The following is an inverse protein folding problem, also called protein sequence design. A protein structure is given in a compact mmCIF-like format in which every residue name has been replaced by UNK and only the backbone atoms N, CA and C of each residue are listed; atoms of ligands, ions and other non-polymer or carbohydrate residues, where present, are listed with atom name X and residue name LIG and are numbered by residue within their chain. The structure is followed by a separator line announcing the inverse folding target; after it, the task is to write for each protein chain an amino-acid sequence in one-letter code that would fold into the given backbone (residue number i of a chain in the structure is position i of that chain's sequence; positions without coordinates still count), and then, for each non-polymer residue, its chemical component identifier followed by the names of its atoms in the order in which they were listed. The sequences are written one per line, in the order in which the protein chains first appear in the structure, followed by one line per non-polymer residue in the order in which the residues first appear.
data_IF_848831321069
#
_entry.id   IF_848831321069
#
_cell.length_a   1.000
_cell.length_b   1.000
_cell.length_c   1.000
_cell.angle_alpha   90.00
_cell.angle_beta   90.00
_cell.angle_gamma   90.00
#
_symmetry.space_group_name_H-M   'P 1'
#
loop_
_entity.id
_entity.type
_entity.pdbx_description
1 polymer ?
#
# COMPACT_ATOMS: atom_id res chain seq x y z
N UNK A 1 14.17 -7.48 -8.79
CA UNK A 1 14.35 -5.99 -8.27
C UNK A 1 13.44 -5.38 -8.28
N UNK A 2 12.12 -5.57 -9.06
CA UNK A 2 10.99 -4.28 -8.66
C UNK A 2 10.53 -4.24 -7.23
N UNK A 3 10.33 -5.38 -6.31
CA UNK A 3 10.20 -5.05 -4.74
C UNK A 3 11.44 -4.75 -4.00
N UNK A 4 12.57 -4.57 -4.88
CA UNK A 4 13.23 -3.57 -3.79
C UNK A 4 13.01 -1.91 -4.05
N UNK A 5 12.88 -1.93 -5.28
CA UNK A 5 12.71 -0.59 -5.69
C UNK A 5 11.53 0.18 -4.93
N UNK A 6 10.13 -0.66 -4.79
CA UNK A 6 8.68 -0.14 -4.37
C UNK A 6 9.47 -0.16 -2.96
N UNK A 7 9.95 -1.08 -2.16
CA UNK A 7 10.70 -1.31 -0.69
C UNK A 7 11.09 0.50 -0.47
N UNK A 8 12.42 0.85 -1.52
CA UNK A 8 12.72 1.88 -1.07
C UNK A 8 11.97 3.17 -1.60
N UNK A 9 10.69 2.98 -2.86
CA UNK A 9 10.12 4.38 -2.67
C UNK A 9 9.17 4.15 -1.67
N UNK A 10 8.70 2.96 -0.68
CA UNK A 10 8.06 3.25 0.46
C UNK A 10 8.42 4.05 1.29
N UNK A 11 10.18 3.40 1.79
CA UNK A 11 10.91 4.17 2.95
C UNK A 11 10.48 5.67 2.65
N UNK A 12 11.05 5.84 1.30
CA UNK A 12 10.94 7.38 1.17
C UNK A 12 9.51 8.16 1.10
N UNK A 13 8.36 7.74 1.14
CA UNK A 13 7.23 8.15 1.50
C UNK A 13 6.79 8.41 2.75
N UNK A 14 6.92 7.59 3.47
CA UNK A 14 7.16 7.17 4.68
C UNK A 14 8.35 8.21 5.73
N UNK A 15 9.71 8.43 5.57
CA UNK A 15 10.19 9.48 5.96
C UNK A 15 9.66 10.82 5.54
N UNK A 16 8.93 11.32 4.44
CA UNK A 16 8.89 12.64 4.20
C UNK A 16 7.41 12.70 4.75
N UNK A 17 7.03 11.73 5.17
CA UNK A 17 4.88 11.64 6.16
C UNK A 17 5.84 12.05 7.71
N UNK A 18 6.69 11.15 7.88
CA UNK A 18 7.22 11.61 9.27
C UNK A 18 8.47 13.01 9.72
N UNK A 19 9.38 12.60 8.99
CA UNK A 19 10.40 13.58 8.93
C UNK A 19 9.98 15.07 8.51
N UNK A 20 9.26 15.12 7.01
CA UNK A 20 9.60 16.45 6.23
C UNK A 20 8.18 17.42 6.84
N UNK A 21 7.56 17.00 7.70
CA UNK A 21 6.10 17.81 8.18
C UNK A 21 5.26 17.40 7.42
N UNK A 22 4.98 15.95 6.53
CA UNK A 22 4.18 15.40 5.46
C UNK A 22 2.56 15.14 6.10
N UNK A 23 2.74 14.86 7.58
CA UNK A 23 1.61 14.55 8.85
C UNK A 23 1.35 16.03 8.59
N UNK A 24 1.89 17.34 8.83
CA UNK A 24 0.86 18.51 9.06
C UNK A 24 0.30 18.62 8.08
N UNK A 25 -0.19 18.06 6.86
CA UNK A 25 -0.54 18.26 5.67
C UNK A 25 -1.78 17.99 5.70
N UNK A 26 -2.91 18.81 4.36
CA UNK A 26 -4.22 18.44 4.50
C UNK A 26 -4.36 17.72 3.56
N UNK A 27 -4.79 16.12 3.52
CA UNK A 27 -4.79 15.49 2.39
C UNK A 27 -6.36 15.32 1.99
N UNK A 28 -6.23 14.61 0.90
CA UNK A 28 -7.53 14.72 -0.22
C UNK A 28 -7.89 15.80 -0.41
N UNK A 29 -6.94 17.26 -1.24
CA UNK A 29 -7.36 18.45 -1.72
C UNK A 29 -7.35 19.29 -0.61
N UNK A 30 -7.30 18.72 1.28
CA UNK A 30 -7.37 19.46 2.30
C UNK A 30 -8.70 19.01 2.96
N UNK A 31 -9.00 18.28 2.86
CA UNK A 31 -10.49 18.16 3.32
C UNK A 31 -10.07 16.83 4.65
N UNK A 32 -9.11 16.23 4.47
CA UNK A 32 -8.58 15.74 5.85
C UNK A 32 -7.54 15.53 6.36
N UNK A 33 -7.49 15.08 7.83
CA UNK A 33 -5.85 15.31 8.64
C UNK A 33 -5.16 14.35 8.69
N UNK A 34 -4.08 14.29 8.98
CA UNK A 34 -3.18 12.52 9.47
C UNK A 34 -3.67 11.79 9.98
N UNK A 35 -5.05 11.84 10.28
CA UNK A 35 -5.42 10.68 11.12
C UNK A 35 -6.20 9.59 9.86
N UNK A 36 -6.38 9.77 8.89
CA UNK A 36 -6.73 8.80 7.88
C UNK A 36 -5.88 8.46 7.53
N UNK A 37 -4.45 8.75 6.66
CA UNK A 37 -2.75 8.43 6.58
C UNK A 37 -2.45 7.14 7.51
N UNK A 38 -2.64 7.90 9.15
CA UNK A 38 -2.48 6.65 9.80
C UNK A 38 -3.31 5.53 9.96
N UNK A 39 -4.42 5.36 9.56
CA UNK A 39 -5.46 4.70 9.65
C UNK A 39 -5.32 3.68 8.21
N UNK A 40 -5.03 4.39 7.22
CA UNK A 40 -4.48 3.62 6.09
C UNK A 40 -3.16 2.99 6.08
N UNK A 41 -2.38 3.59 6.77
CA UNK A 41 -0.88 2.78 6.91
C UNK A 41 -1.28 1.61 8.00
N UNK A 42 -1.89 1.66 8.99
CA UNK A 42 -2.20 0.80 9.46
C UNK A 42 -2.53 -0.56 8.67
N UNK A 43 -3.54 -0.13 7.93
CA UNK A 43 -4.65 -1.59 7.00
C UNK A 43 -3.45 -1.77 6.14
N UNK A 44 -2.88 -1.31 5.73
CA UNK A 44 -1.94 -1.32 4.72
C UNK A 44 -0.56 -2.33 5.49
N UNK A 45 0.07 -2.24 6.57
CA UNK A 45 0.65 -3.05 7.37
C UNK A 45 0.35 -4.39 7.54
N UNK A 46 -0.58 -4.07 8.58
CA UNK A 46 -1.58 -5.54 9.01
C UNK A 46 -1.99 -6.39 7.79
N UNK A 47 -2.73 -5.55 6.80
CA UNK A 47 -2.72 -6.67 5.41
C UNK A 47 -1.69 -7.09 4.81
N UNK A 48 -0.40 -6.08 4.37
CA UNK A 48 0.31 -6.72 3.76
C UNK A 48 1.37 -7.74 4.99
N UNK A 49 1.16 -8.26 5.95
CA UNK A 49 1.96 -8.57 6.74
C UNK A 49 1.60 -9.94 6.96
N UNK A 50 -0.30 -10.28 6.84
CA UNK A 50 -0.93 -11.70 6.64
C UNK A 50 -0.45 -11.99 5.70
N UNK A 51 -0.63 -11.68 4.31
CA UNK A 51 -0.99 -12.41 3.13
C UNK A 51 -0.38 -13.62 2.88
N UNK A 52 1.03 -13.57 3.18
CA UNK A 52 1.78 -14.80 2.75
C UNK A 52 1.87 -15.57 3.73
N UNK A 53 1.21 -15.67 5.31
CA UNK A 53 1.06 -17.15 6.53
C UNK A 53 -0.09 -17.21 6.01
N UNK A 54 -1.45 -16.79 5.25
CA UNK A 54 -2.63 -16.81 4.91
C UNK A 54 -2.57 -18.05 3.46
N UNK A 55 -1.01 -17.73 2.67
CA UNK A 55 -0.76 -18.41 1.34
C UNK A 55 -0.30 -19.75 1.44
N UNK A 56 0.53 -19.63 2.96
CA UNK A 56 1.13 -21.21 3.30
C UNK A 56 0.05 -21.75 4.00
N UNK A 57 -1.05 -21.74 4.66
CA UNK A 57 -2.24 -21.87 4.86
C UNK A 57 -2.95 -22.67 4.17
N UNK A 58 -2.96 -21.79 2.85
CA UNK A 58 -3.31 -22.23 1.76
C UNK A 58 -2.93 -23.77 1.16
N UNK A 59 -1.75 -23.46 1.18
CA UNK A 59 -0.96 -24.07 0.24
C UNK A 59 -1.20 -25.79 1.17
N UNK A 60 -1.17 -26.03 2.59
CA UNK A 60 -1.20 -27.13 3.48
C UNK A 60 -2.37 -27.51 3.54
N UNK A 61 -3.47 -26.78 3.71
CA UNK A 61 -4.76 -27.38 3.04
C UNK A 61 -5.49 -26.33 2.15
N UNK A 62 -5.70 -26.66 0.75
CA UNK A 62 -5.93 -25.75 0.33
C UNK A 62 -8.00 -25.76 -0.06
N UNK A 63 -8.66 -24.28 0.64
CA UNK A 63 -9.80 -24.49 0.30
C UNK A 63 -10.13 -22.77 -0.21
N UNK A 64 -11.91 -23.23 -0.67
CA UNK A 64 -11.86 -21.86 -1.16
C UNK A 64 -12.16 -20.21 -0.32
N UNK A 65 -12.44 -20.68 0.84
CA UNK A 65 -12.71 -19.69 2.11
C UNK A 65 -11.20 -18.92 2.20
N UNK A 66 -10.01 -20.22 2.26
CA UNK A 66 -8.80 -19.55 2.91
C UNK A 66 -7.99 -18.76 1.60
N UNK A 67 -8.88 -19.47 0.35
CA UNK A 67 -8.48 -18.38 -0.93
C UNK A 67 -8.83 -17.13 -1.01
N UNK A 68 -10.05 -17.24 -0.95
CA UNK A 68 -10.71 -15.83 -0.52
C UNK A 68 -10.32 -14.75 0.20
N UNK A 69 -9.70 -15.13 1.40
CA UNK A 69 -9.17 -14.48 2.93
C UNK A 69 -7.65 -13.77 1.91
N UNK A 70 -7.15 -14.57 1.27
CA UNK A 70 -5.70 -14.02 0.63
C UNK A 70 -6.21 -13.39 -0.37
N UNK A 71 -7.47 -13.69 -1.24
CA UNK A 71 -7.93 -12.24 -2.13
C UNK A 71 -8.30 -10.65 -1.20
N UNK A 72 -8.81 -11.12 -0.40
CA UNK A 72 -9.40 -9.78 0.23
C UNK A 72 -7.91 -8.93 1.08
N UNK A 73 -7.16 -9.79 1.52
CA UNK A 73 -5.55 -9.02 2.07
C UNK A 73 -4.88 -8.49 1.29
N UNK A 74 -4.58 -9.19 0.38
CA UNK A 74 -3.94 -8.30 -1.18
C UNK A 74 -4.83 -7.24 -1.74
N UNK A 75 -5.82 -7.29 -2.08
CA UNK A 75 -7.07 -6.23 -2.86
C UNK A 75 -7.07 -4.89 -1.06
N UNK A 76 -7.04 -5.54 -0.11
CA UNK A 76 -7.17 -4.39 0.93
C UNK A 76 -5.78 -4.10 1.06
N UNK A 77 -4.41 -4.30 0.97
CA UNK A 77 -3.16 -3.84 1.09
C UNK A 77 -3.10 -2.98 -0.05
N UNK A 78 -3.55 -3.04 -1.17
CA UNK A 78 -3.16 -2.70 -2.85
C UNK A 78 -3.94 -1.22 -2.77
N UNK A 79 -5.11 -1.33 -2.21
CA UNK A 79 -6.18 -0.27 -2.05
C UNK A 79 -5.76 0.98 -0.82
N UNK A 80 -5.31 0.24 0.14
CA UNK A 80 -4.79 1.28 1.48
C UNK A 80 -3.88 2.04 0.50
N UNK A 81 -2.74 1.27 0.38
CA UNK A 81 -1.71 1.86 -0.05
C UNK A 81 -1.78 3.39 -1.27
N UNK A 82 -2.74 2.71 -2.17
CA UNK A 82 -3.26 3.93 -3.25
C UNK A 82 -4.08 4.48 -2.66
N UNK A 83 -4.81 4.83 -2.13
CA UNK A 83 -5.27 5.89 -1.34
C UNK A 83 -4.66 6.56 -0.13
N UNK A 84 -3.81 6.01 0.40
CA UNK A 84 -2.53 7.05 0.89
C UNK A 84 -1.56 7.23 -0.32
N UNK A 85 -1.34 7.13 -1.27
CA UNK A 85 -0.66 7.62 -2.69
C UNK A 85 -1.49 8.97 -3.54
N UNK A 86 -2.98 8.64 -3.53
CA UNK A 86 -3.79 9.70 -3.90
C UNK A 86 -4.08 10.96 -2.79
N UNK A 87 -3.96 11.07 -1.85
CA UNK A 87 -4.24 11.18 -0.53
C UNK A 87 -3.11 12.56 0.01
N UNK A 88 -1.65 11.84 -0.93
CA UNK A 88 -0.86 12.13 -0.75
C UNK A 88 -0.46 13.56 -1.87
N UNK A 89 -0.89 12.73 -2.94
CA UNK A 89 -0.49 13.30 -3.93
C UNK A 89 -1.40 14.64 -4.36
N UNK A 90 -2.70 14.27 -3.46
CA UNK A 90 -3.81 15.50 -3.73
C UNK A 90 -3.48 16.48 -2.36
N UNK A 91 -2.65 16.48 -1.58
CA UNK A 91 -2.25 17.21 -0.41
C UNK A 91 -2.31 18.51 -0.36
N UNK A 92 -2.43 19.58 0.47
CA UNK A 92 -2.32 21.09 0.28
C UNK A 92 -1.89 21.49 1.57
N UNK A 93 -0.97 22.52 1.12
CA UNK A 93 0.19 23.43 2.40
C UNK A 93 1.62 22.59 2.28
N UNK A 94 1.65 22.06 1.24
CA UNK A 94 2.99 21.64 0.45
C UNK A 94 4.37 22.90 0.85
N UNK A 95 4.88 22.35 1.67
CA UNK A 95 6.12 23.28 1.58
C UNK A 95 7.51 23.23 0.75
N UNK A 96 7.83 21.85 0.34
CA UNK A 96 8.70 21.46 0.13
C UNK A 96 8.83 20.49 -1.30
N UNK A 97 8.12 21.08 -2.21
CA UNK A 97 7.59 20.66 -3.63
C UNK A 97 8.37 19.32 -4.24
N UNK A 98 9.72 19.52 -4.48
CA UNK A 98 10.63 18.22 -4.91
C UNK A 98 10.72 16.95 -3.85
N UNK A 99 10.86 17.28 -2.53
CA UNK A 99 10.73 16.09 -1.54
C UNK A 99 9.19 15.35 -1.54
N UNK A 100 8.10 16.30 -1.95
CA UNK A 100 7.09 16.03 -1.97
C UNK A 100 6.78 15.08 -3.43
N UNK A 101 6.94 15.79 -4.11
CA UNK A 101 6.61 14.57 -5.79
C UNK A 101 7.49 13.55 -5.93
N UNK A 102 8.93 13.43 -5.17
CA UNK A 102 9.81 11.93 -4.94
C UNK A 102 8.68 11.27 -4.30
N UNK A 103 8.02 12.00 -3.23
CA UNK A 103 7.44 10.82 -2.05
C UNK A 103 6.78 10.15 -2.72
N UNK A 104 5.58 11.05 -3.65
CA UNK A 104 4.61 10.98 -4.37
C UNK A 104 4.62 9.64 -5.38
N UNK A 105 5.65 9.62 -6.26
CA UNK A 105 6.55 8.85 -7.01
C UNK A 105 6.60 7.50 -6.35
N UNK A 106 7.14 7.45 -4.96
CA UNK A 106 7.86 6.72 -4.54
C UNK A 106 6.57 5.71 -3.73
N UNK A 107 5.99 6.45 -3.55
CA UNK A 107 4.12 5.70 -2.95
C UNK A 107 3.73 4.84 -4.04
N UNK A 108 3.49 5.94 -4.92
CA UNK A 108 2.94 5.48 -6.86
C UNK A 108 3.60 3.79 -7.38
N UNK A 109 5.15 4.15 -7.03
CA UNK A 109 5.86 2.51 -7.25
C UNK A 109 5.26 1.40 -7.09
N UNK A 110 5.24 1.56 -5.42
CA UNK A 110 4.73 0.34 -4.10
C UNK A 110 3.22 0.34 -4.63
N UNK A 111 2.55 1.37 -4.62
CA UNK A 111 1.11 1.15 -4.89
C UNK A 111 0.82 0.43 -6.27
N UNK A 112 1.29 0.64 -7.25
CA UNK A 112 1.28 -0.30 -8.40
C UNK A 112 1.95 -1.75 -7.96
N UNK A 113 2.69 -1.92 -7.51
CA UNK A 113 3.71 -3.29 -7.15
C UNK A 113 2.61 -3.79 -6.85
N UNK A 114 1.69 -3.16 -5.72
CA UNK A 114 0.85 -4.18 -4.35
C UNK A 114 -0.73 -4.22 -5.26
N UNK A 115 -0.72 -3.28 -6.38
CA UNK A 115 -1.93 -3.52 -7.25
C UNK A 115 -1.98 -4.40 -8.03
N UNK A 116 -0.64 -4.26 -8.98
CA UNK A 116 -0.27 -4.78 -10.49
C UNK A 116 -0.32 -6.17 -10.20
N UNK A 117 1.15 -6.26 -9.64
CA UNK A 117 1.97 -7.80 -9.38
C UNK A 117 0.66 -8.85 -8.26
N UNK A 118 0.98 -7.88 -6.92
CA UNK A 118 0.32 -8.58 -5.80
C UNK A 118 -1.56 -8.88 -5.87
N UNK A 119 -2.32 -7.73 -5.90
CA UNK A 119 -3.39 -8.31 -6.24
C UNK A 119 -4.22 -8.45 -7.31
N UNK A 120 -3.84 -8.15 -8.84
CA UNK A 120 -4.12 -8.63 -9.63
C UNK A 120 -3.28 -9.86 -10.13
N UNK A 121 -2.38 -9.43 -10.67
CA UNK A 121 -1.61 -10.93 -11.41
C UNK A 121 -1.37 -12.23 -10.59
N UNK A 122 -0.62 -11.80 -9.33
CA UNK A 122 -1.18 -12.85 -8.65
C UNK A 122 -2.36 -13.74 -8.24
N UNK A 123 -3.24 -13.30 -7.87
CA UNK A 123 -4.45 -13.64 -7.69
C UNK A 123 -5.24 -14.35 -9.01
N UNK A 124 -4.70 -14.05 -10.47
CA UNK A 124 -4.81 -14.63 -11.48
C UNK A 124 -4.18 -15.63 -11.94
N UNK A 125 -3.08 -16.05 -11.44
CA UNK A 125 -2.18 -17.02 -12.16
C UNK A 125 -1.73 -17.32 -11.01
N UNK A 126 -1.78 -17.57 -9.75
CA UNK A 126 -1.81 -18.68 -8.83
C UNK A 126 -2.65 -19.78 -9.22
N UNK A 127 -1.82 -21.42 -8.94
CA UNK A 127 -2.30 -22.42 -9.26
C UNK A 127 -3.96 -22.83 -7.73
N UNK A 128 -5.28 -22.82 -8.52
CA UNK A 128 -6.15 -23.07 -7.78
C UNK A 128 -6.30 -24.20 -7.56
N UNK A 129 -6.07 -25.44 -6.87
CA UNK A 129 -5.90 -26.98 -6.38
C UNK A 129 -7.30 -26.56 -5.50
N UNK A 130 -8.39 -26.73 -5.65
CA UNK A 130 -9.39 -26.47 -5.03
C UNK A 130 -10.05 -28.21 -4.80
#
# INVERSE_FOLDING_TARGET
MFMFISGFGYCYGMYYLIFNEGLNLKFFGGKYEASIMRTLLILFLVSASMWIHSTFNYLELPNANSWNMIRIELWCTALSILFMTVGLATAKGIKNTKVHKLSVVGLGIISFHCLVFDAILWTSNFPMDF
#
